data_IF_501278974405
#
_entry.id   IF_501278974405
#
_cell.length_a   1.000
_cell.length_b   1.000
_cell.length_c   1.000
_cell.angle_alpha   90.00
_cell.angle_beta   90.00
_cell.angle_gamma   90.00
#
_symmetry.space_group_name_H-M   'P 1'
#
loop_
_entity.id
_entity.type
_entity.pdbx_description
1 polymer ?
#
# COMPACT_ATOMS: atom_id res chain seq x y z
N UNK A 1 -17.94 -21.89 18.68
CA UNK A 1 -17.19 -20.53 19.35
C UNK A 1 -17.91 -19.64 19.55
N UNK A 2 -17.23 -18.49 19.75
CA UNK A 2 -17.78 -17.05 21.16
C UNK A 2 -18.25 -16.29 19.61
N UNK A 3 -19.42 -15.85 20.01
CA UNK A 3 -19.25 -14.37 18.88
C UNK A 3 -18.24 -13.31 18.59
N UNK A 4 -17.61 -13.58 19.33
CA UNK A 4 -16.65 -12.52 19.57
C UNK A 4 -15.18 -13.17 18.72
N UNK A 5 -14.95 -14.78 19.00
CA UNK A 5 -13.83 -14.96 18.06
C UNK A 5 -14.30 -15.03 16.76
N UNK A 6 -15.76 -15.22 16.65
CA UNK A 6 -16.01 -15.37 14.96
C UNK A 6 -16.34 -13.51 14.35
N UNK A 7 -16.35 -13.16 15.35
CA UNK A 7 -16.76 -11.63 14.72
C UNK A 7 -14.76 -10.82 14.39
N UNK A 8 -13.85 -11.27 15.03
CA UNK A 8 -12.22 -11.35 14.79
C UNK A 8 -11.98 -12.31 13.71
N UNK A 9 -12.59 -13.20 13.59
CA UNK A 9 -12.02 -14.30 12.28
C UNK A 9 -12.83 -12.88 11.25
N UNK A 10 -14.28 -12.84 10.89
CA UNK A 10 -14.48 -11.99 10.01
C UNK A 10 -13.88 -10.92 9.61
N UNK A 11 -13.40 -9.97 11.07
CA UNK A 11 -12.31 -9.03 10.66
C UNK A 11 -11.18 -9.41 9.58
N UNK A 12 -10.72 -10.38 10.15
CA UNK A 12 -9.04 -10.52 9.37
C UNK A 12 -9.51 -10.64 7.54
N UNK A 13 -10.41 -10.76 7.27
CA UNK A 13 -10.43 -10.92 5.91
C UNK A 13 -10.35 -9.70 5.10
N UNK A 14 -10.75 -8.73 6.08
CA UNK A 14 -11.08 -6.85 5.88
C UNK A 14 -9.91 -6.26 6.53
N UNK A 15 -8.46 -5.96 6.28
CA UNK A 15 -7.23 -5.14 6.73
C UNK A 15 -7.64 -3.95 6.64
N UNK A 16 -8.60 -3.07 5.74
CA UNK A 16 -9.00 -1.80 6.12
C UNK A 16 -9.62 -1.42 7.07
N UNK A 17 -10.55 -2.60 7.85
CA UNK A 17 -11.36 -2.38 9.39
C UNK A 17 -10.71 -2.27 10.42
N UNK A 18 -9.41 -3.07 10.42
CA UNK A 18 -8.13 -3.24 10.98
C UNK A 18 -8.02 -1.76 11.29
N UNK A 19 -7.28 -1.82 10.01
CA UNK A 19 -6.49 0.02 9.90
C UNK A 19 -7.65 1.25 10.45
N UNK A 20 -8.62 1.01 10.29
CA UNK A 20 -9.88 2.25 10.48
C UNK A 20 -10.16 2.02 12.53
N UNK A 21 -10.14 0.55 12.78
CA UNK A 21 -10.09 0.71 14.06
C UNK A 21 -9.36 1.37 15.12
N UNK A 22 -7.95 0.76 14.60
CA UNK A 22 -6.75 1.80 14.83
C UNK A 22 -6.81 3.24 15.23
N UNK A 23 -7.17 2.98 14.27
CA UNK A 23 -7.28 4.84 14.21
C UNK A 23 -8.49 5.02 14.73
N UNK A 24 -9.57 4.75 15.45
CA UNK A 24 -10.48 4.96 16.17
C UNK A 24 -11.88 5.81 15.65
N UNK A 25 -12.08 5.85 14.07
CA UNK A 25 -13.01 6.14 13.26
C UNK A 25 -13.66 5.20 12.89
N UNK A 26 -13.80 4.24 13.55
CA UNK A 26 -15.01 3.31 12.78
C UNK A 26 -16.53 3.59 13.61
N UNK A 27 -17.25 3.21 12.74
CA UNK A 27 -18.64 3.27 12.98
C UNK A 27 -19.44 1.58 13.41
N UNK A 28 -18.80 1.27 14.57
CA UNK A 28 -19.22 0.09 15.15
C UNK A 28 -20.59 -0.71 14.90
N UNK A 29 -21.90 -0.33 14.87
CA UNK A 29 -22.94 -0.71 14.24
C UNK A 29 -22.79 -0.89 12.66
N UNK A 30 -22.06 -0.12 11.70
CA UNK A 30 -21.97 -0.30 10.55
C UNK A 30 -20.95 -1.08 10.02
N UNK A 31 -19.99 -1.27 10.92
CA UNK A 31 -18.90 -2.27 10.59
C UNK A 31 -19.62 -3.80 11.27
N UNK A 32 -20.24 -3.79 12.04
CA UNK A 32 -20.74 -5.26 12.44
C UNK A 32 -22.20 -5.70 11.10
N UNK A 33 -22.58 -5.10 10.76
CA UNK A 33 -23.03 -4.82 9.72
C UNK A 33 -23.17 -5.65 8.25
N UNK A 34 -21.66 -4.71 7.87
CA UNK A 34 -20.89 -5.51 7.19
C UNK A 34 -20.61 -6.43 7.51
N UNK A 35 -19.65 -6.97 8.67
CA UNK A 35 -19.14 -8.54 8.71
C UNK A 35 -20.40 -9.60 8.63
N UNK A 36 -21.45 -9.14 8.92
CA UNK A 36 -22.36 -10.15 8.40
C UNK A 36 -22.51 -11.16 9.63
N UNK A 37 -21.95 -11.24 10.44
CA UNK A 37 -21.62 -11.97 11.34
C UNK A 37 -23.03 -13.00 11.97
N UNK A 38 -23.34 -14.35 12.28
CA UNK A 38 -24.23 -14.91 12.37
C UNK A 38 -24.63 -14.49 14.36
N UNK A 39 -25.23 -13.83 14.65
CA UNK A 39 -25.33 -12.88 15.70
C UNK A 39 -26.42 -11.34 16.01
N UNK A 40 -26.54 -11.18 17.29
CA UNK A 40 -27.37 -9.82 16.91
C UNK A 40 -26.37 -8.45 16.92
N UNK A 41 -26.81 -7.55 15.81
CA UNK A 41 -25.57 -6.59 15.27
C UNK A 41 -24.95 -5.62 16.75
N UNK A 42 -25.74 -5.33 17.37
CA UNK A 42 -25.13 -4.70 18.63
C UNK A 42 -24.21 -5.70 19.77
N UNK A 43 -24.24 -7.33 19.26
CA UNK A 43 -23.51 -7.73 20.58
C UNK A 43 -22.27 -7.75 19.17
N UNK A 44 -21.94 -8.17 17.93
CA UNK A 44 -21.17 -7.74 17.14
C UNK A 44 -20.68 -6.61 17.42
N UNK A 45 -21.06 -5.06 17.35
CA UNK A 45 -20.40 -3.93 17.47
C UNK A 45 -19.69 -3.67 18.96
N UNK A 46 -20.46 -4.41 19.92
CA UNK A 46 -19.54 -4.54 21.48
C UNK A 46 -18.69 -5.39 21.22
N UNK A 47 -18.45 -6.75 20.63
CA UNK A 47 -17.01 -7.25 20.56
C UNK A 47 -16.30 -6.43 19.17
N UNK A 48 -16.80 -5.92 18.35
CA UNK A 48 -15.71 -4.74 17.99
C UNK A 48 -14.70 -3.94 18.88
N UNK A 49 -15.93 -3.50 19.62
CA UNK A 49 -15.09 -2.27 20.51
C UNK A 49 -14.25 -2.26 21.23
N UNK A 50 -15.07 -4.01 22.02
CA UNK A 50 -13.63 -4.22 22.91
C UNK A 50 -12.55 -4.73 22.46
N UNK A 51 -12.07 -5.09 21.01
CA UNK A 51 -11.18 -5.80 20.38
C UNK A 51 -10.31 -4.19 19.72
N UNK A 52 -11.28 -3.39 19.66
CA UNK A 52 -10.29 -1.51 19.25
C UNK A 52 -9.76 -1.46 19.86
N UNK A 53 -10.13 -1.87 21.67
CA UNK A 53 -9.76 -1.51 23.14
C UNK A 53 -7.82 -2.19 22.85
N UNK A 54 -8.00 -3.24 22.36
CA UNK A 54 -7.05 -4.61 22.10
C UNK A 54 -5.59 -4.08 21.32
N UNK A 55 -6.33 -3.38 20.31
CA UNK A 55 -5.00 -2.57 19.18
C UNK A 55 -4.03 -2.01 19.60
N UNK A 56 -2.94 -2.36 19.27
CA UNK A 56 -1.82 -1.08 18.95
C UNK A 56 -2.19 0.32 18.12
N UNK A 57 -1.93 1.56 18.79
CA UNK A 57 -2.64 2.33 17.94
C UNK A 57 -2.32 3.20 16.74
N UNK A 58 -3.25 3.91 16.10
CA UNK A 58 -2.52 4.08 14.57
C UNK A 58 -1.66 5.32 14.81
N UNK A 59 -0.18 4.90 14.25
CA UNK A 59 0.23 5.93 14.15
C UNK A 59 1.24 5.94 13.01
N UNK A 60 1.70 6.95 12.63
CA UNK A 60 2.36 6.93 11.39
C UNK A 60 4.06 7.93 11.67
N UNK A 61 4.66 7.10 10.91
CA UNK A 61 6.05 8.41 10.71
C UNK A 61 6.48 8.49 9.32
N UNK A 62 7.25 9.42 9.18
CA UNK A 62 8.08 9.82 8.09
C UNK A 62 9.34 8.89 7.71
N UNK A 63 9.60 8.72 6.18
CA UNK A 63 10.66 7.91 5.92
C UNK A 63 11.79 8.49 5.75
N UNK A 64 13.06 8.18 6.31
CA UNK A 64 14.09 9.09 5.31
C UNK A 64 14.59 8.21 3.84
N UNK A 65 13.84 9.04 2.98
CA UNK A 65 14.02 9.11 1.90
C UNK A 65 14.44 9.78 0.88
N UNK A 66 15.38 9.33 -0.40
CA UNK A 66 15.38 10.62 -2.01
C UNK A 66 14.34 10.04 -2.41
N UNK A 67 13.65 11.00 -2.95
CA UNK A 67 12.94 10.08 -4.15
C UNK A 67 13.19 10.72 -5.82
N UNK A 68 13.13 10.21 -6.83
CA UNK A 68 14.07 10.98 -8.18
C UNK A 68 12.96 10.04 -8.57
N UNK A 69 12.60 10.58 -10.24
CA UNK A 69 11.76 10.37 -11.57
C UNK A 69 13.19 10.46 -12.56
N UNK A 70 12.78 9.04 -13.04
CA UNK A 70 13.35 9.57 -14.66
C UNK A 70 12.69 8.44 -15.84
N UNK A 71 12.36 9.62 -16.90
CA UNK A 71 11.65 8.95 -18.08
C UNK A 71 12.63 8.78 -19.17
N UNK A 72 11.74 8.20 -20.12
CA UNK A 72 12.47 7.37 -21.00
C UNK A 72 12.58 5.85 -20.91
N UNK A 73 11.58 4.76 -20.33
CA UNK A 73 12.10 4.05 -19.86
C UNK A 73 10.70 3.12 -20.64
N UNK A 74 11.14 2.13 -21.06
CA UNK A 74 9.92 0.73 -21.82
C UNK A 74 10.51 -0.65 -21.45
N UNK A 75 9.41 -1.19 -22.11
CA UNK A 75 9.82 -2.57 -21.91
C UNK A 75 10.86 -3.44 -22.74
N UNK A 76 11.60 -4.13 -22.28
CA UNK A 76 12.86 -4.85 -22.83
C UNK A 76 11.88 -5.91 -23.10
N UNK A 77 12.44 -6.35 -25.19
CA UNK A 77 12.13 -7.55 -25.67
C UNK A 77 12.81 -8.51 -25.23
N UNK A 78 12.56 -9.35 -25.60
CA UNK A 78 13.95 -10.53 -25.78
C UNK A 78 14.61 -10.51 -26.86
N UNK A 79 16.00 -10.52 -26.35
CA UNK A 79 17.33 -10.36 -27.13
C UNK A 79 17.67 -8.65 -27.31
N UNK A 80 16.67 -8.06 -26.30
CA UNK A 80 17.45 -6.42 -26.35
C UNK A 80 18.93 -6.78 -25.50
N UNK A 81 20.09 -6.15 -25.83
CA UNK A 81 20.34 -5.70 -24.98
C UNK A 81 20.47 -4.61 -24.42
N UNK A 82 19.24 -4.38 -23.24
CA UNK A 82 19.18 -3.36 -22.84
C UNK A 82 19.59 -3.61 -20.77
N UNK A 83 19.83 -2.13 -20.19
CA UNK A 83 20.24 -2.68 -19.10
C UNK A 83 18.93 -2.76 -18.23
N UNK A 84 18.27 -4.06 -17.08
CA UNK A 84 17.54 -4.92 -17.08
C UNK A 84 17.43 -3.58 -15.63
N UNK A 85 16.63 -2.65 -15.22
CA UNK A 85 16.60 -2.12 -14.04
C UNK A 85 15.12 -2.80 -13.30
N UNK A 86 13.91 -3.05 -13.68
CA UNK A 86 13.23 -4.24 -12.78
C UNK A 86 12.28 -4.79 -14.07
N UNK A 87 12.50 -6.25 -12.69
CA UNK A 87 12.04 -7.16 -13.69
C UNK A 87 10.66 -7.85 -12.75
N UNK A 88 9.41 -7.88 -13.45
CA UNK A 88 8.74 -8.69 -12.56
C UNK A 88 7.78 -10.00 -13.55
N UNK A 89 8.59 -11.13 -12.83
CA UNK A 89 8.43 -12.22 -13.68
C UNK A 89 9.00 -11.98 -14.58
N UNK A 90 8.28 -12.28 -16.41
CA UNK A 90 9.16 -12.40 -17.41
C UNK A 90 9.03 -10.83 -18.27
N UNK A 91 8.11 -10.28 -17.66
CA UNK A 91 8.23 -8.52 -17.75
C UNK A 91 9.57 -7.75 -17.60
N UNK A 92 10.68 -7.25 -18.24
CA UNK A 92 11.53 -6.37 -17.83
C UNK A 92 11.71 -5.07 -18.21
N UNK A 93 11.90 -3.96 -17.36
CA UNK A 93 11.67 -2.95 -17.89
C UNK A 93 13.50 -2.36 -17.84
N UNK A 94 13.59 -0.98 -18.60
CA UNK A 94 14.80 -0.42 -18.93
C UNK A 94 15.03 0.77 -19.43
N UNK A 95 16.12 1.81 -20.06
CA UNK A 95 16.20 2.82 -20.38
C UNK A 95 16.58 2.57 -21.78
N UNK A 96 15.11 2.29 -22.67
CA UNK A 96 15.07 2.20 -24.20
C UNK A 96 14.83 3.53 -25.22
N UNK A 97 14.13 4.82 -24.55
CA UNK A 97 13.56 6.08 -25.18
C UNK A 97 11.90 5.75 -24.98
N UNK A 98 11.37 4.67 -24.30
CA UNK A 98 10.11 4.53 -24.58
C UNK A 98 9.04 5.79 -23.48
N UNK A 99 8.03 5.34 -22.64
CA UNK A 99 6.80 6.17 -23.04
C UNK A 99 6.69 6.00 -21.86
N UNK A 100 7.49 5.33 -20.52
CA UNK A 100 7.42 5.39 -19.37
C UNK A 100 8.30 6.03 -18.44
N UNK A 101 7.27 6.44 -17.16
CA UNK A 101 8.26 7.12 -16.41
C UNK A 101 8.59 5.96 -14.86
N UNK A 102 9.77 5.76 -14.26
CA UNK A 102 10.75 5.25 -13.07
C UNK A 102 10.55 6.45 -12.05
N UNK A 103 9.99 6.23 -11.11
CA UNK A 103 9.95 6.49 -9.93
C UNK A 103 10.83 5.96 -8.40
N UNK A 104 12.12 5.95 -8.66
CA UNK A 104 12.61 5.38 -7.65
C UNK A 104 13.16 6.39 -5.93
N UNK A 105 12.86 5.44 -5.15
CA UNK A 105 13.17 6.09 -3.67
C UNK A 105 14.20 5.03 -3.09
N UNK A 106 15.28 5.60 -2.68
CA UNK A 106 16.34 5.28 -1.74
C UNK A 106 16.25 5.80 -0.24
N UNK A 107 17.27 5.14 0.45
CA UNK A 107 16.81 5.01 2.09
C UNK A 107 16.16 4.07 2.81
N UNK A 108 15.37 4.40 3.44
CA UNK A 108 14.82 3.82 4.55
C UNK A 108 13.37 3.43 3.93
N UNK A 109 13.43 2.21 2.82
CA UNK A 109 12.12 1.34 2.27
C UNK A 109 11.91 0.34 2.75
N UNK A 110 11.17 -0.21 2.68
CA UNK A 110 10.54 -1.35 3.31
C UNK A 110 9.37 -1.90 2.43
N UNK A 111 8.71 -3.59 2.88
CA UNK A 111 7.43 -3.12 2.36
C UNK A 111 5.71 -2.49 2.59
N UNK A 112 6.14 -1.92 3.90
CA UNK A 112 4.97 -1.05 4.50
C UNK A 112 5.20 0.40 3.68
N UNK A 113 5.92 1.03 2.90
CA UNK A 113 6.59 1.82 2.41
C UNK A 113 6.20 1.89 0.75
N UNK A 114 6.22 0.56 0.32
CA UNK A 114 5.12 0.25 -0.72
C UNK A 114 4.43 0.15 -0.65
N UNK A 115 3.21 -0.60 0.32
CA UNK A 115 2.08 -0.80 0.55
C UNK A 115 1.15 0.78 0.51
N UNK A 116 1.95 1.44 1.46
CA UNK A 116 1.59 3.17 1.02
C UNK A 116 1.91 3.90 0.11
N UNK A 117 2.90 3.27 -0.67
CA UNK A 117 2.85 4.11 -1.86
C UNK A 117 1.70 3.51 -2.70
N UNK A 118 1.14 2.36 -2.94
CA UNK A 118 0.77 1.96 -3.71
C UNK A 118 -0.58 2.24 -3.50
N UNK A 119 -1.53 2.31 -2.04
CA UNK A 119 -2.29 2.72 -1.97
C UNK A 119 -3.06 4.13 -2.13
N UNK A 120 -1.54 5.08 -2.54
CA UNK A 120 -1.74 6.58 -2.30
C UNK A 120 -1.91 7.08 -3.82
N UNK A 121 -0.83 5.99 -4.04
CA UNK A 121 -1.00 6.01 -5.91
C UNK A 121 -2.75 5.94 -6.37
N UNK A 122 -2.82 4.41 -5.78
CA UNK A 122 -4.30 4.19 -6.53
C UNK A 122 -5.58 5.27 -5.96
N UNK A 123 -5.05 6.01 -5.27
CA UNK A 123 -6.33 6.71 -4.90
C UNK A 123 -6.12 8.38 -5.49
N UNK A 124 -5.11 8.43 -6.42
CA UNK A 124 -4.78 9.30 -7.49
C UNK A 124 -5.39 8.82 -8.99
N UNK A 125 -6.20 7.91 -8.65
CA UNK A 125 -6.55 7.32 -10.25
C UNK A 125 -5.56 6.85 -10.95
N UNK A 126 -4.04 6.93 -10.51
CA UNK A 126 -3.26 6.05 -11.55
C UNK A 126 -2.14 4.61 -11.14
N UNK A 127 -2.40 3.75 -12.24
CA UNK A 127 -1.78 2.49 -11.89
C UNK A 127 -0.70 2.69 -12.11
N UNK A 128 0.15 1.44 -11.40
CA UNK A 128 1.26 1.33 -11.88
C UNK A 128 1.44 0.34 -12.62
N UNK A 129 2.59 0.15 -13.86
CA UNK A 129 2.77 -0.74 -14.55
C UNK A 129 3.45 -2.19 -14.40
N UNK A 130 4.35 -1.70 -13.04
CA UNK A 130 5.11 -2.27 -12.13
C UNK A 130 5.33 -1.76 -11.24
N UNK A 131 5.69 -2.30 -9.74
CA UNK A 131 6.56 -1.85 -9.08
C UNK A 131 7.07 -2.93 -8.17
N UNK A 132 8.26 -2.56 -6.81
CA UNK A 132 8.90 -3.45 -6.03
C UNK A 132 9.54 -2.33 -5.46
N UNK A 133 10.21 -3.80 -4.06
CA UNK A 133 10.94 -2.95 -3.22
C UNK A 133 12.30 -4.08 -2.79
N UNK A 134 13.55 -3.52 -2.87
CA UNK A 134 14.16 -4.46 -2.12
C UNK A 134 14.86 -4.13 -0.77
N UNK A 135 15.89 -3.82 -0.42
CA UNK A 135 16.76 -3.53 0.53
C UNK A 135 17.10 -2.01 0.10
N UNK A 136 17.67 -1.97 -0.60
CA UNK A 136 18.13 -0.53 -1.32
C UNK A 136 17.35 0.60 -1.95
N UNK A 137 16.10 -0.10 -2.54
CA UNK A 137 15.54 1.16 -3.51
C UNK A 137 14.02 0.60 -3.62
N UNK A 138 12.90 1.37 -3.48
CA UNK A 138 11.42 0.91 -3.60
C UNK A 138 11.16 1.93 -5.20
N UNK A 139 10.53 1.06 -5.95
CA UNK A 139 10.46 1.57 -7.82
C UNK A 139 9.15 1.24 -8.10
N UNK A 140 8.10 1.56 -8.54
CA UNK A 140 7.00 2.20 -9.50
C UNK A 140 7.25 3.08 -10.80
N UNK A 141 6.78 1.94 -11.38
CA UNK A 141 6.66 2.37 -13.16
C UNK A 141 5.32 2.86 -13.66
N UNK A 142 4.90 4.07 -14.22
CA UNK A 142 3.91 4.49 -14.49
C UNK A 142 4.19 4.96 -16.11
N UNK A 143 2.98 5.31 -16.57
CA UNK A 143 2.73 5.88 -18.06
C UNK A 143 3.39 7.64 -17.60
N UNK A 144 4.54 7.74 -18.22
CA UNK A 144 4.70 9.33 -18.55
C UNK A 144 3.61 10.47 -18.58
N UNK A 145 2.85 10.26 -19.03
CA UNK A 145 1.53 11.21 -18.66
C UNK A 145 1.13 11.07 -16.92
N UNK A 146 1.29 10.22 -16.43
CA UNK A 146 1.08 9.92 -14.45
C UNK A 146 2.61 10.40 -14.16
N UNK A 147 3.49 10.56 -14.39
CA UNK A 147 4.59 10.71 -13.94
C UNK A 147 4.93 11.68 -12.79
N UNK A 148 4.16 12.83 -12.38
CA UNK A 148 4.14 13.69 -12.18
C UNK A 148 2.93 13.57 -11.03
N UNK A 149 1.83 13.37 -11.10
CA UNK A 149 1.34 12.78 -10.23
C UNK A 149 1.66 11.82 -9.27
N UNK A 150 2.20 10.53 -10.21
CA UNK A 150 2.61 9.50 -9.24
C UNK A 150 3.88 10.34 -8.22
N UNK A 151 4.83 10.79 -8.47
CA UNK A 151 6.29 11.21 -7.82
C UNK A 151 5.46 12.13 -6.68
N UNK A 152 4.55 12.59 -6.85
CA UNK A 152 3.99 13.62 -5.70
C UNK A 152 3.26 12.79 -4.75
N UNK A 153 2.06 11.82 -5.12
CA UNK A 153 1.52 10.70 -4.41
C UNK A 153 2.59 10.10 -4.10
N UNK A 154 4.14 9.08 -3.75
CA UNK A 154 5.06 9.19 -3.56
C UNK A 154 5.69 9.49 -2.29
N UNK A 155 5.73 10.97 -2.66
CA UNK A 155 6.25 11.54 -1.73
C UNK A 155 5.37 11.72 -0.42
N UNK A 156 4.28 12.03 -1.00
CA UNK A 156 3.16 11.91 0.55
C UNK A 156 2.86 10.92 0.98
N UNK A 157 2.99 9.75 0.37
CA UNK A 157 3.27 8.94 0.92
C UNK A 157 4.47 8.12 2.11
N UNK A 158 5.25 8.79 1.94
CA UNK A 158 6.25 8.27 2.39
C UNK A 158 6.54 9.14 3.51
N UNK A 159 6.17 10.32 3.75
CA UNK A 159 5.35 11.05 5.02
C UNK A 159 4.94 10.24 6.19
N UNK A 160 3.89 9.52 5.85
CA UNK A 160 3.06 9.15 7.00
C UNK A 160 2.93 7.31 6.52
N UNK A 161 4.09 6.48 6.98
CA UNK A 161 3.45 5.15 6.80
C UNK A 161 3.60 5.19 7.97
N UNK A 162 2.54 3.39 7.89
CA UNK A 162 1.93 3.10 8.94
C UNK A 162 3.20 2.62 10.40
N UNK A 163 2.99 3.40 11.25
CA UNK A 163 4.08 2.31 12.27
C UNK A 163 4.10 1.07 12.33
N UNK A 164 5.21 0.00 12.33
CA UNK A 164 5.21 -1.40 12.31
C UNK A 164 5.55 -1.92 13.52
N UNK A 165 4.61 -2.07 14.70
CA UNK A 165 4.53 -2.00 16.07
C UNK A 165 4.47 -3.77 16.18
N UNK A 166 5.80 -4.27 15.67
CA UNK A 166 6.26 -5.65 16.36
C UNK A 166 6.57 -6.44 17.33
#
# INVERSE_FOLDING_TARGET
>A
MSLAADTRQALEEYPFLQTALRADVVNYTAAARFLSVDGDTDAVATALRRYAEELPPYDCESRDVRVRMESGFGRLENGTNGEAFLRAGTAVFGPTGGDLTVIVATGEVDSNALTAVLLRVHSQEVTPVAAGVSEDALIVVVDHLEGATALRAIENALETVVASHH
#
